data_IF_088977412740
#
_entry.id   IF_088977412740
#
_cell.length_a   1.000
_cell.length_b   1.000
_cell.length_c   1.000
_cell.angle_alpha   90.00
_cell.angle_beta   90.00
_cell.angle_gamma   90.00
#
_symmetry.space_group_name_H-M   'P 1'
#
loop_
_entity.id
_entity.type
_entity.pdbx_description
1 polymer ?
#
# COMPACT_ATOMS: atom_id res chain seq x y z
N UNK A 1 -7.83 -10.08 11.37
CA UNK A 1 -6.97 -9.22 11.84
C UNK A 1 -5.48 -9.09 11.93
N UNK A 2 -5.09 -10.63 12.06
CA UNK A 2 -3.46 -11.23 11.81
C UNK A 2 -3.02 -10.45 10.33
N UNK A 3 -3.79 -11.21 9.43
CA UNK A 3 -3.71 -10.72 7.92
C UNK A 3 -3.76 -9.69 7.79
N UNK A 4 -3.89 -8.53 8.29
CA UNK A 4 -4.11 -6.86 7.91
C UNK A 4 -3.03 -6.61 8.50
N UNK A 5 -2.42 -7.06 9.92
CA UNK A 5 -1.28 -6.57 10.54
C UNK A 5 -0.18 -7.38 10.08
N UNK A 6 -0.39 -8.80 9.04
CA UNK A 6 0.84 -9.36 8.55
C UNK A 6 1.41 -8.54 7.33
N UNK A 7 0.45 -8.45 5.91
CA UNK A 7 0.71 -7.36 5.03
C UNK A 7 1.32 -5.98 5.79
N UNK A 8 0.42 -5.20 6.71
CA UNK A 8 1.76 -4.12 6.77
C UNK A 8 2.50 -4.15 7.53
N UNK A 9 3.22 -5.16 8.58
CA UNK A 9 4.36 -4.96 8.61
C UNK A 9 5.22 -5.56 7.83
N UNK A 10 5.09 -6.56 7.02
CA UNK A 10 5.60 -7.32 5.85
C UNK A 10 6.13 -6.01 4.81
N UNK A 11 5.45 -5.12 4.93
CA UNK A 11 5.44 -4.24 3.67
C UNK A 11 6.92 -3.00 4.50
N UNK A 12 6.24 -2.80 5.80
CA UNK A 12 7.34 -1.67 6.57
C UNK A 12 8.72 -2.78 6.59
N UNK A 13 8.62 -4.00 7.01
CA UNK A 13 9.93 -4.04 6.94
C UNK A 13 10.73 -4.56 5.28
N UNK A 14 10.48 -4.60 4.33
CA UNK A 14 11.06 -4.46 3.12
C UNK A 14 11.66 -3.04 2.56
N UNK A 15 10.08 -2.36 2.97
CA UNK A 15 10.83 -0.95 3.20
C UNK A 15 12.28 -0.51 3.71
N UNK A 16 12.73 -1.08 5.18
CA UNK A 16 13.48 -0.68 5.41
C UNK A 16 14.65 -1.63 5.20
N UNK A 17 14.36 -2.94 4.78
CA UNK A 17 15.18 -3.09 4.37
C UNK A 17 16.00 -2.60 2.99
N UNK A 18 15.19 -2.72 1.73
CA UNK A 18 15.76 -1.74 1.24
C UNK A 18 16.12 -0.29 0.95
N UNK A 19 15.97 0.28 2.50
CA UNK A 19 16.06 1.86 2.26
C UNK A 19 17.99 1.60 3.15
N UNK A 20 17.87 0.68 4.05
CA UNK A 20 18.90 0.63 5.09
C UNK A 20 20.01 -0.28 5.09
N UNK A 21 19.87 -1.28 4.37
CA UNK A 21 20.35 -2.38 4.01
C UNK A 21 20.86 -2.38 2.74
N UNK A 22 20.36 -1.98 1.47
CA UNK A 22 20.38 -2.92 0.76
C UNK A 22 20.86 -1.21 -0.47
N UNK A 23 22.04 -0.41 0.16
CA UNK A 23 21.96 0.76 -0.48
C UNK A 23 23.53 1.04 -1.27
N UNK A 24 24.17 -0.12 -1.59
CA UNK A 24 25.59 0.03 -2.29
C UNK A 24 25.55 -0.62 -3.77
N UNK A 25 24.25 -1.15 -4.28
CA UNK A 25 23.98 -1.36 -5.84
C UNK A 25 22.47 -1.04 -5.87
N UNK A 26 22.07 0.03 -5.48
CA UNK A 26 20.60 0.06 -5.86
C UNK A 26 19.94 -0.01 -7.29
N UNK A 27 20.93 0.13 -7.71
CA UNK A 27 20.39 0.02 -9.79
C UNK A 27 20.23 -1.56 -9.89
N UNK A 28 20.99 -2.50 -9.11
CA UNK A 28 20.48 -3.74 -9.73
C UNK A 28 19.63 -4.30 -8.76
N UNK A 29 19.75 -3.91 -7.66
CA UNK A 29 18.37 -3.98 -6.37
C UNK A 29 17.11 -3.58 -6.68
N UNK A 30 16.88 -2.63 -7.16
CA UNK A 30 15.70 -1.92 -7.18
C UNK A 30 15.11 -2.15 -8.09
N UNK A 31 15.84 -2.43 -9.02
CA UNK A 31 14.96 -2.57 -10.86
C UNK A 31 14.28 -4.21 -10.84
N UNK A 32 14.40 -5.19 -9.85
CA UNK A 32 13.79 -6.27 -9.87
C UNK A 32 12.75 -5.83 -8.89
N UNK A 33 12.98 -5.37 -7.80
CA UNK A 33 11.37 -5.15 -6.79
C UNK A 33 10.60 -3.78 -8.03
N UNK A 34 11.18 -3.12 -8.69
CA UNK A 34 10.31 -1.93 -9.28
C UNK A 34 9.48 -2.88 -10.54
N UNK A 35 9.63 -3.91 -11.11
CA UNK A 35 9.10 -4.67 -12.36
C UNK A 35 7.65 -5.53 -11.50
N UNK A 36 8.51 -6.00 -9.94
CA UNK A 36 7.59 -6.52 -9.17
C UNK A 36 6.12 -6.15 -8.69
N UNK A 37 6.45 -4.97 -7.99
CA UNK A 37 6.01 -3.94 -7.45
C UNK A 37 4.52 -3.18 -8.53
N UNK A 38 5.02 -2.83 -9.80
CA UNK A 38 4.37 -2.81 -11.34
C UNK A 38 3.30 -3.87 -11.57
N UNK A 39 4.11 -5.37 -11.78
CA UNK A 39 3.37 -6.37 -12.02
C UNK A 39 1.90 -6.42 -10.53
N UNK A 40 2.73 -6.41 -9.08
CA UNK A 40 1.93 -6.94 -8.07
C UNK A 40 0.51 -5.31 -8.32
N UNK A 41 0.62 -4.07 -9.11
CA UNK A 41 -0.14 -3.19 -8.99
C UNK A 41 -0.99 -3.66 -9.99
N UNK A 42 -0.85 -3.98 -11.04
CA UNK A 42 -1.68 -4.08 -12.59
C UNK A 42 -2.73 -5.18 -12.46
N UNK A 43 -1.30 -6.36 -12.09
CA UNK A 43 -2.85 -7.52 -11.55
C UNK A 43 -3.36 -7.21 -10.50
N UNK A 44 -3.29 -6.32 -9.60
CA UNK A 44 -4.69 -5.88 -8.73
C UNK A 44 -5.51 -5.11 -9.22
N UNK A 45 -5.29 -4.62 -10.18
CA UNK A 45 -6.03 -3.57 -10.71
C UNK A 45 -7.18 -4.43 -11.24
N UNK A 46 -6.13 -5.06 -12.19
CA UNK A 46 -7.22 -5.99 -13.47
C UNK A 46 -7.85 -7.01 -12.37
N UNK A 47 -7.28 -7.78 -11.30
CA UNK A 47 -8.03 -8.55 -10.86
C UNK A 47 -9.40 -7.72 -9.89
N UNK A 48 -9.32 -6.13 -9.55
CA UNK A 48 -10.71 -5.44 -9.44
C UNK A 48 -11.62 -5.86 -10.72
N UNK A 49 -11.34 -5.22 -12.05
CA UNK A 49 -11.88 -4.87 -13.09
C UNK A 49 -13.20 -6.30 -13.14
N UNK A 50 -12.17 -7.57 -12.88
CA UNK A 50 -12.64 -8.67 -12.91
C UNK A 50 -13.77 -9.20 -11.75
N UNK A 51 -14.03 -8.54 -11.12
CA UNK A 51 -14.75 -8.75 -10.08
C UNK A 51 -16.17 -8.17 -9.60
N UNK A 52 -17.30 -8.58 -9.76
CA UNK A 52 -18.46 -8.25 -9.74
C UNK A 52 -19.32 -7.97 -8.44
N UNK A 53 -18.35 -8.50 -7.16
CA UNK A 53 -19.39 -8.43 -5.86
C UNK A 53 -17.86 -7.31 -4.98
N UNK A 54 -18.74 -6.63 -4.09
CA UNK A 54 -17.80 -6.17 -3.31
C UNK A 54 -16.81 -6.94 -2.43
N UNK A 55 -17.67 -7.81 -2.14
CA UNK A 55 -16.35 -8.73 -1.17
C UNK A 55 -15.18 -9.16 -1.58
N UNK A 56 -15.45 -9.58 -2.81
CA UNK A 56 -14.80 -10.00 -3.74
C UNK A 56 -13.20 -9.00 -5.05
N UNK A 57 -14.04 -8.14 -4.66
CA UNK A 57 -12.86 -6.68 -4.87
C UNK A 57 -12.15 -6.34 -3.85
N UNK A 58 -12.43 -6.13 -3.23
CA UNK A 58 -11.44 -5.95 -1.49
C UNK A 58 -10.34 -6.33 -1.39
N UNK A 59 -9.63 -7.73 -1.54
CA UNK A 59 -8.46 -8.34 -1.49
C UNK A 59 -7.53 -7.87 -2.68
N UNK A 60 -8.29 -8.21 -4.09
CA UNK A 60 -7.17 -7.28 -5.57
C UNK A 60 -7.30 -6.03 -5.21
N UNK A 61 -8.00 -5.14 -4.12
CA UNK A 61 -7.83 -3.14 -4.68
C UNK A 61 -6.80 -3.54 -3.22
N UNK A 62 -6.65 -4.13 -2.21
CA UNK A 62 -5.47 -4.08 -0.98
C UNK A 62 -4.06 -4.36 -2.02
N UNK A 63 -4.05 -5.93 -2.62
CA UNK A 63 -3.20 -6.22 -3.40
C UNK A 63 -2.72 -4.71 -4.39
N UNK A 64 -3.25 -4.13 -5.08
CA UNK A 64 -3.17 -3.04 -6.11
C UNK A 64 -2.54 -2.04 -4.87
N UNK A 65 -2.96 -1.74 -4.01
CA UNK A 65 -2.01 -0.79 -2.49
C UNK A 65 -1.27 -0.55 -2.35
N UNK A 66 -0.58 -2.53 -2.13
CA UNK A 66 0.63 -2.62 -1.56
C UNK A 66 1.49 -2.56 -2.62
N UNK A 67 1.38 -2.57 -4.43
CA UNK A 67 1.62 -2.25 -5.53
C UNK A 67 2.22 -1.01 -5.56
N UNK A 68 1.24 0.15 -5.12
CA UNK A 68 1.65 1.32 -5.41
C UNK A 68 2.68 1.83 -3.94
N UNK A 69 2.88 1.25 -2.83
CA UNK A 69 4.15 2.02 -2.15
C UNK A 69 5.15 1.02 -2.32
N UNK A 70 5.20 0.13 -3.35
CA UNK A 70 6.26 -1.11 -3.25
C UNK A 70 7.19 -0.15 -4.27
N UNK A 71 6.38 0.57 -5.26
CA UNK A 71 6.89 1.33 -6.60
C UNK A 71 7.29 2.17 -6.37
N UNK A 72 7.10 3.11 -5.18
CA UNK A 72 7.17 4.57 -4.67
C UNK A 72 8.76 4.10 -4.43
N UNK A 73 8.95 2.88 -3.34
CA UNK A 73 10.10 2.50 -3.15
C UNK A 73 11.24 2.20 -4.20
N UNK A 74 10.82 1.50 -4.96
CA UNK A 74 11.46 0.40 -6.15
C UNK A 74 12.23 1.79 -7.01
N UNK A 75 10.88 3.17 -7.17
CA UNK A 75 11.90 4.39 -7.84
C UNK A 75 13.02 4.86 -7.24
N UNK A 76 13.36 4.85 -5.93
CA UNK A 76 14.13 5.47 -5.12
C UNK A 76 14.28 6.86 -5.20
N UNK A 77 13.72 7.83 -5.69
CA UNK A 77 13.78 9.05 -6.45
C UNK A 77 13.20 9.89 -5.12
N UNK A 78 13.89 10.97 -4.55
CA UNK A 78 13.32 12.09 -3.57
C UNK A 78 11.76 12.91 -4.06
N UNK A 79 11.23 12.49 -4.78
CA UNK A 79 9.67 12.29 -4.96
C UNK A 79 9.33 11.42 -5.28
N UNK A 80 9.28 10.09 -5.56
CA UNK A 80 8.62 9.41 -5.64
C UNK A 80 8.67 9.13 -3.55
N UNK A 81 9.84 8.77 -3.33
CA UNK A 81 10.04 9.06 -1.58
C UNK A 81 8.88 9.90 -0.66
N UNK A 82 8.74 11.15 -1.07
CA UNK A 82 8.27 12.03 -0.68
C UNK A 82 6.27 12.44 -1.00
N UNK A 83 6.23 11.44 -2.01
CA UNK A 83 5.32 11.01 -2.34
C UNK A 83 4.55 10.38 -1.42
N UNK A 84 5.07 9.21 -1.90
CA UNK A 84 4.58 7.71 -1.22
C UNK A 84 4.35 8.09 0.55
N UNK A 85 5.50 8.69 1.17
CA UNK A 85 5.21 9.18 3.05
C UNK A 85 3.71 10.21 2.83
N UNK A 86 3.81 11.02 1.54
CA UNK A 86 2.30 11.69 1.23
C UNK A 86 1.01 11.34 1.58
N UNK A 87 1.08 10.61 0.25
CA UNK A 87 -0.11 9.39 -0.09
C UNK A 87 -0.60 8.48 1.55
N UNK A 88 0.60 8.35 2.08
CA UNK A 88 0.03 7.18 3.18
C UNK A 88 -0.44 7.79 4.62
N UNK A 89 0.53 9.07 4.86
CA UNK A 89 -0.14 10.49 5.95
C UNK A 89 -1.55 10.29 5.57
N UNK A 90 -1.61 10.70 4.18
CA UNK A 90 -3.32 11.55 3.87
C UNK A 90 -4.45 10.61 4.02
N UNK A 91 -4.05 8.84 3.85
CA UNK A 91 -5.03 8.10 3.36
C UNK A 91 -5.25 7.33 5.17
N UNK A 92 -3.98 7.71 6.28
CA UNK A 92 -4.25 7.59 7.49
C UNK A 92 -5.27 8.53 8.06
N UNK A 93 -5.35 9.97 8.07
CA UNK A 93 -6.00 10.92 8.04
C UNK A 93 -7.64 10.70 7.59
N UNK A 94 -7.43 10.51 5.95
CA UNK A 94 -9.07 10.00 5.81
C UNK A 94 -9.59 8.34 6.57
N UNK A 95 -8.76 7.89 6.79
CA UNK A 95 -9.20 6.61 7.34
C UNK A 95 -9.79 6.86 9.12
N UNK A 96 -9.45 8.01 9.85
CA UNK A 96 -9.36 8.31 11.49
C UNK A 96 -10.55 9.09 11.18
N UNK A 97 -10.60 9.71 10.11
CA UNK A 97 -12.27 10.57 10.13
C UNK A 97 -13.28 9.72 9.92
N UNK A 98 -12.76 8.63 8.66
CA UNK A 98 -13.88 7.91 8.46
C UNK A 98 -14.42 6.91 9.88
N UNK A 99 -13.92 6.84 10.54
CA UNK A 99 -13.56 5.57 12.17
C UNK A 99 -14.65 6.43 12.57
N UNK A 100 -13.93 8.02 12.88
CA UNK A 100 -14.83 8.47 14.18
C UNK A 100 -16.06 9.48 13.77
N UNK A 101 -16.29 9.31 12.47
CA UNK A 101 -18.08 9.71 11.92
C UNK A 101 -18.49 8.41 11.89
N UNK A 102 -18.14 7.07 12.07
CA UNK A 102 -18.81 5.53 11.93
C UNK A 102 -19.42 5.80 13.79
N UNK A 103 -18.52 6.06 14.35
CA UNK A 103 -18.52 5.93 15.69
C UNK A 103 -19.31 6.58 16.34
N UNK A 104 -19.41 8.04 15.70
CA UNK A 104 -20.49 9.20 16.18
C UNK A 104 -22.27 8.92 15.76
N UNK A 105 -21.85 8.46 14.63
CA UNK A 105 -23.18 8.12 14.01
C UNK A 105 -23.86 6.73 14.23
N UNK A 106 -23.01 6.11 15.04
CA UNK A 106 -23.50 4.85 16.29
C UNK A 106 -23.96 4.80 17.33
N UNK A 107 -23.25 5.83 18.02
CA UNK A 107 -24.06 6.81 19.04
C UNK A 107 -24.81 7.75 19.21
N UNK A 108 -25.59 7.92 18.00
CA UNK A 108 -26.70 8.41 18.09
C UNK A 108 -28.22 7.54 17.61
N UNK A 109 -29.15 7.54 19.03
CA UNK A 109 -29.99 6.91 18.76
C UNK A 109 -31.14 7.19 17.42
N UNK A 110 -31.00 6.22 17.02
CA UNK A 110 -32.40 6.13 16.46
C UNK A 110 -33.26 5.12 16.47
#
# INVERSE_FOLDING_TARGET
MFAELLTKVGVYAIIQMFTLIFTENIGFTHSPVLWIAALTMVTGVLGVAAQTTFRRLLPFHIVSQIGYRMLGLALYTSLALMGAVFYRVHHMIVKVNLFLVVGAASRTPG
#
